data_IF_677699109101
#
_entry.id   IF_677699109101
#
_cell.length_a   1.000
_cell.length_b   1.000
_cell.length_c   1.000
_cell.angle_alpha   90.00
_cell.angle_beta   90.00
_cell.angle_gamma   90.00
#
_symmetry.space_group_name_H-M   'P 1'
#
loop_
_entity.id
_entity.type
_entity.pdbx_description
1 polymer ?
#
# COMPACT_ATOMS: atom_id res chain seq x y z
N UNK A 1 -20.41 0.98 0.52
CA UNK A 1 -20.06 -0.62 0.56
C UNK A 1 -18.47 -0.89 0.26
N UNK A 2 -18.02 -1.92 1.19
CA UNK A 2 -16.54 -1.78 1.43
C UNK A 2 -15.63 -1.86 0.10
N UNK A 3 -15.92 -3.01 -0.87
CA UNK A 3 -15.72 -3.05 -2.39
C UNK A 3 -15.11 -1.81 -3.15
N UNK A 4 -16.37 -0.82 -2.89
CA UNK A 4 -16.34 0.45 -3.63
C UNK A 4 -15.19 1.47 -2.97
N UNK A 5 -15.05 1.17 -1.39
CA UNK A 5 -14.32 2.30 -0.35
C UNK A 5 -13.12 1.84 -1.08
N UNK A 6 -12.58 0.50 -1.21
CA UNK A 6 -11.55 -0.27 -0.85
C UNK A 6 -10.91 0.54 -3.07
N UNK A 7 -11.86 0.46 -4.25
CA UNK A 7 -11.44 0.75 -5.29
C UNK A 7 -11.35 2.34 -5.51
N UNK A 8 -11.88 2.94 -4.50
CA UNK A 8 -11.65 4.45 -4.86
C UNK A 8 -10.31 4.59 -4.09
N UNK A 9 -9.66 3.86 -3.06
CA UNK A 9 -9.07 3.98 -2.40
C UNK A 9 -7.50 3.65 -2.88
N UNK A 10 -7.77 2.99 -4.01
CA UNK A 10 -6.55 2.34 -4.82
C UNK A 10 -6.44 2.88 -5.85
N UNK A 11 -7.38 4.04 -6.46
CA UNK A 11 -7.81 5.19 -7.32
C UNK A 11 -6.97 6.09 -6.64
N UNK A 12 -7.16 6.57 -5.44
CA UNK A 12 -6.60 7.87 -4.88
C UNK A 12 -5.04 7.38 -4.73
N UNK A 13 -4.63 6.32 -4.54
CA UNK A 13 -2.97 6.09 -4.07
C UNK A 13 -2.39 5.47 -5.57
N UNK A 14 -3.37 5.41 -6.90
CA UNK A 14 -2.65 5.35 -8.03
C UNK A 14 -2.11 6.70 -8.77
N UNK A 15 -3.23 7.37 -7.91
CA UNK A 15 -2.97 8.97 -8.17
C UNK A 15 -2.25 9.89 -7.78
N UNK A 16 -2.01 9.32 -6.43
CA UNK A 16 -0.99 9.78 -5.62
C UNK A 16 0.58 9.56 -5.58
N UNK A 17 0.69 8.06 -6.35
CA UNK A 17 1.95 7.44 -6.65
C UNK A 17 2.12 8.27 -8.12
N UNK A 18 1.36 8.57 -8.72
CA UNK A 18 1.93 9.07 -9.62
C UNK A 18 2.53 10.67 -9.91
N UNK A 19 1.78 11.32 -8.62
CA UNK A 19 2.41 12.85 -8.07
C UNK A 19 3.42 12.45 -7.33
N UNK A 20 3.90 11.68 -6.70
CA UNK A 20 4.95 11.17 -5.92
C UNK A 20 6.16 11.40 -6.83
N UNK A 21 5.65 10.41 -7.77
CA UNK A 21 6.87 10.27 -9.04
C UNK A 21 7.43 11.22 -9.62
N UNK A 22 6.39 12.06 -9.87
CA UNK A 22 6.79 13.19 -11.04
C UNK A 22 7.24 14.28 -9.40
N UNK A 23 7.14 14.77 -9.01
CA UNK A 23 7.63 15.54 -7.68
C UNK A 23 8.30 15.06 -7.02
N UNK A 24 8.57 14.14 -6.55
CA UNK A 24 9.62 13.32 -5.93
C UNK A 24 9.57 14.09 -4.54
N UNK A 25 8.65 14.71 -3.92
CA UNK A 25 8.62 15.15 -2.52
C UNK A 25 8.14 14.93 -1.60
N UNK A 26 8.39 15.02 0.12
CA UNK A 26 7.96 14.17 1.15
C UNK A 26 6.87 14.38 2.07
N UNK A 27 5.75 15.83 1.07
CA UNK A 27 4.91 15.49 1.50
C UNK A 27 3.75 15.02 0.98
N UNK A 28 4.42 14.41 -0.76
CA UNK A 28 3.05 13.80 -1.59
C UNK A 28 3.94 12.18 -0.76
N UNK A 29 4.72 11.80 -0.55
CA UNK A 29 4.94 10.85 0.25
C UNK A 29 4.23 10.46 1.78
N UNK A 30 3.98 11.66 2.20
CA UNK A 30 3.18 11.82 3.61
C UNK A 30 1.79 11.08 3.31
N UNK A 31 1.30 11.68 2.11
CA UNK A 31 -0.02 11.69 1.50
C UNK A 31 -0.04 9.98 1.28
N UNK A 32 0.79 9.63 0.35
CA UNK A 32 0.89 8.25 -0.21
C UNK A 32 0.97 7.37 0.53
N UNK A 33 1.81 7.77 2.13
CA UNK A 33 1.75 6.62 3.10
C UNK A 33 0.33 6.56 3.70
N UNK A 34 -0.19 7.46 3.72
CA UNK A 34 -1.76 7.93 4.86
C UNK A 34 -2.70 6.66 3.82
N UNK A 35 -3.18 7.55 2.46
CA UNK A 35 -3.94 6.31 1.72
C UNK A 35 -3.65 4.97 1.66
N UNK A 36 -2.48 4.51 1.78
CA UNK A 36 -2.14 3.20 2.09
C UNK A 36 -2.24 2.66 3.53
N UNK A 37 -2.24 3.18 4.25
CA UNK A 37 -2.31 2.91 5.72
C UNK A 37 -4.07 2.80 5.94
N UNK A 38 -5.06 3.53 5.48
CA UNK A 38 -6.37 3.69 5.12
C UNK A 38 -6.67 2.68 4.37
N UNK A 39 -5.85 1.95 2.95
CA UNK A 39 -6.65 0.53 2.46
C UNK A 39 -6.61 -0.63 3.42
N UNK A 40 -4.80 -0.43 4.03
CA UNK A 40 -4.68 -1.76 4.97
C UNK A 40 -5.26 -1.69 6.02
N UNK A 41 -5.87 -0.33 6.46
CA UNK A 41 -6.91 -0.47 7.93
C UNK A 41 -8.05 -1.20 7.37
N UNK A 42 -8.54 -0.78 6.53
CA UNK A 42 -9.91 -1.66 6.09
C UNK A 42 -9.50 -3.12 5.73
N UNK A 43 -8.78 -3.85 4.88
CA UNK A 43 -8.31 -4.77 4.91
C UNK A 43 -8.31 -5.42 5.63
N UNK A 44 -7.60 -5.27 6.94
CA UNK A 44 -7.08 -5.82 8.15
C UNK A 44 -8.57 -5.79 8.77
N UNK A 45 -9.59 -4.58 9.10
CA UNK A 45 -10.56 -4.62 9.87
C UNK A 45 -11.38 -5.85 9.03
N UNK A 46 -11.71 -6.01 7.55
CA UNK A 46 -12.60 -7.35 7.29
C UNK A 46 -12.34 -8.44 7.52
N UNK A 47 -10.66 -8.95 7.55
CA UNK A 47 -9.90 -9.99 7.86
C UNK A 47 -10.16 -10.59 9.05
N UNK A 48 -10.31 -9.90 10.10
CA UNK A 48 -10.53 -9.82 11.29
C UNK A 48 -12.47 -9.99 11.23
N UNK A 49 -12.78 -9.52 10.62
CA UNK A 49 -14.29 -9.76 10.80
C UNK A 49 -14.43 -10.89 9.83
N UNK A 50 -14.17 -11.57 9.17
CA UNK A 50 -14.32 -12.51 8.29
C UNK A 50 -13.65 -13.75 9.04
N UNK A 51 -12.44 -13.65 9.72
CA UNK A 51 -11.97 -14.86 10.67
C UNK A 51 -13.07 -15.02 11.58
N UNK A 52 -13.83 -14.02 12.41
CA UNK A 52 -14.54 -14.64 13.01
C UNK A 52 -15.87 -15.15 12.72
N UNK A 53 -16.28 -15.44 11.52
CA UNK A 53 -16.91 -16.08 10.89
C UNK A 53 -16.67 -17.72 9.89
N UNK A 54 -15.66 -17.29 9.68
CA UNK A 54 -14.67 -18.81 9.09
C UNK A 54 -13.57 -19.04 9.73
N UNK A 55 -13.95 -19.97 10.45
CA UNK A 55 -12.44 -20.90 11.19
C UNK A 55 -11.45 -21.38 10.31
N UNK A 56 -11.57 -21.38 9.35
CA UNK A 56 -10.55 -22.07 7.75
C UNK A 56 -9.59 -20.97 7.39
N UNK A 57 -9.91 -19.55 7.65
CA UNK A 57 -8.73 -18.70 7.25
C UNK A 57 -8.00 -18.37 7.62
N UNK A 58 -7.11 -19.01 8.68
CA UNK A 58 -5.84 -18.61 9.46
C UNK A 58 -4.69 -18.47 8.38
N UNK A 59 -4.97 -19.42 7.01
CA UNK A 59 -3.56 -19.07 6.45
C UNK A 59 -3.42 -17.80 5.10
N UNK A 60 -4.95 -17.25 5.03
CA UNK A 60 -5.29 -16.12 4.87
C UNK A 60 -4.86 -14.92 4.88
N UNK A 61 -5.33 -14.88 6.51
CA UNK A 61 -5.21 -13.86 7.50
C UNK A 61 -3.29 -13.49 7.06
N UNK A 62 -2.64 -15.03 7.70
CA UNK A 62 -1.09 -14.90 7.33
C UNK A 62 -0.68 -14.33 6.62
N UNK A 63 -1.16 -14.80 5.29
CA UNK A 63 -0.65 -14.34 4.00
C UNK A 63 -0.68 -13.00 3.88
N UNK A 64 -2.00 -12.36 3.87
CA UNK A 64 -2.11 -10.47 3.87
C UNK A 64 -1.44 -9.70 4.96
N UNK A 65 -1.33 -10.44 6.26
CA UNK A 65 -0.16 -9.94 7.19
C UNK A 65 1.41 -9.68 6.60
N UNK A 66 1.42 -10.69 6.18
CA UNK A 66 2.95 -11.15 5.41
C UNK A 66 2.97 -9.83 4.42
N UNK A 67 2.07 -9.89 2.90
CA UNK A 67 1.88 -8.63 2.15
C UNK A 67 1.97 -7.30 2.74
N UNK A 68 1.42 -6.63 3.41
CA UNK A 68 1.28 -5.71 4.45
C UNK A 68 3.28 -5.44 5.25
N UNK A 69 3.32 -6.55 5.63
CA UNK A 69 4.73 -6.09 6.13
C UNK A 69 5.76 -5.65 4.79
N UNK A 70 5.66 -6.49 3.62
CA UNK A 70 5.97 -6.24 2.32
C UNK A 70 5.78 -4.78 1.84
N UNK A 71 4.68 -4.71 1.87
CA UNK A 71 4.16 -3.07 1.71
C UNK A 71 4.97 -1.85 2.42
N UNK A 72 4.89 -2.04 3.71
CA UNK A 72 5.93 -1.57 4.89
C UNK A 72 7.09 -1.39 4.71
N UNK A 73 8.04 -2.63 4.58
CA UNK A 73 9.06 -2.79 3.95
C UNK A 73 9.45 -1.77 2.90
N UNK A 74 8.49 -1.73 1.78
CA UNK A 74 8.49 -0.97 0.55
C UNK A 74 8.37 0.16 0.63
N UNK A 75 7.32 0.57 1.62
CA UNK A 75 7.38 1.87 1.96
C UNK A 75 8.33 3.01 2.62
N UNK A 76 9.42 1.80 3.71
CA UNK A 76 10.67 2.35 4.02
C UNK A 76 11.49 2.67 2.92
N UNK A 77 11.68 1.85 2.13
CA UNK A 77 12.82 1.96 1.08
C UNK A 77 12.70 2.78 0.16
N UNK A 78 11.12 3.15 -0.46
CA UNK A 78 10.59 4.11 -1.10
C UNK A 78 11.06 5.53 -0.33
N UNK A 79 11.25 5.50 0.71
CA UNK A 79 11.00 7.04 2.01
C UNK A 79 12.49 7.13 1.81
N UNK A 80 13.04 6.36 1.88
CA UNK A 80 15.32 6.30 2.43
C UNK A 80 15.13 6.70 0.61
N UNK A 81 14.99 6.10 -0.41
CA UNK A 81 15.28 7.03 -1.58
C UNK A 81 15.01 8.41 -1.73
N UNK A 82 14.12 8.88 -0.98
CA UNK A 82 13.18 10.21 -1.12
C UNK A 82 14.28 10.98 -0.56
N UNK A 83 15.17 10.52 0.40
CA UNK A 83 15.80 11.61 1.74
C UNK A 83 17.03 11.58 0.55
N UNK A 84 17.21 10.83 -0.39
CA UNK A 84 19.23 11.21 -0.65
C UNK A 84 19.05 12.52 -1.50
N UNK A 85 20.35 13.19 -1.41
CA UNK A 85 20.41 14.18 -2.14
C UNK A 85 20.34 13.78 -3.64
N UNK A 86 20.78 12.55 -4.41
CA UNK A 86 20.56 12.51 -5.42
C UNK A 86 19.43 11.06 -5.71
N UNK A 87 18.18 11.53 -5.58
CA UNK A 87 17.23 10.63 -5.93
C UNK A 87 17.12 9.80 -7.33
N UNK A 88 17.27 8.06 -7.34
CA UNK A 88 16.64 7.53 -8.31
C UNK A 88 15.53 7.69 -8.67
N UNK A 89 15.35 8.19 -9.76
CA UNK A 89 13.67 8.44 -10.34
C UNK A 89 13.35 7.38 -10.81
N UNK A 90 13.84 5.97 -11.39
CA UNK A 90 13.76 4.90 -11.62
C UNK A 90 13.73 3.69 -10.58
N UNK A 91 14.35 4.19 -9.82
CA UNK A 91 14.15 3.25 -8.21
C UNK A 91 12.96 3.83 -8.01
N UNK A 92 12.59 4.98 -7.61
CA UNK A 92 11.40 5.63 -7.10
C UNK A 92 9.77 4.71 -7.80
N UNK A 93 10.22 4.87 -9.08
CA UNK A 93 9.30 4.45 -9.97
C UNK A 93 8.74 3.13 -9.99
N UNK A 94 10.03 2.43 -9.67
CA UNK A 94 10.08 0.59 -9.30
C UNK A 94 9.47 0.35 -7.94
N UNK A 95 9.59 1.07 -6.80
CA UNK A 95 8.74 0.68 -5.58
C UNK A 95 7.47 1.55 -5.82
N UNK A 96 6.94 2.12 -6.20
CA UNK A 96 5.61 2.49 -6.59
C UNK A 96 5.00 1.42 -7.42
N UNK A 97 5.60 1.15 -8.23
CA UNK A 97 4.81 -0.01 -8.88
C UNK A 97 4.56 -1.51 -8.12
N UNK A 98 6.05 -1.73 -7.44
CA UNK A 98 6.06 -3.10 -6.16
C UNK A 98 4.72 -2.62 -5.54
N UNK A 99 4.97 -1.52 -5.36
CA UNK A 99 3.57 -1.15 -3.44
C UNK A 99 2.15 -1.78 -4.44
N UNK A 100 2.30 -0.70 -5.61
CA UNK A 100 0.86 -1.18 -6.22
C UNK A 100 0.33 -2.62 -6.64
N UNK A 101 1.63 -3.56 -6.92
CA UNK A 101 1.16 -4.97 -7.05
C UNK A 101 1.02 -5.64 -5.92
N UNK A 102 1.44 -5.18 -4.84
CA UNK A 102 0.96 -5.82 -3.42
C UNK A 102 0.22 -5.44 -3.18
N UNK A 103 -0.64 -4.24 -3.30
CA UNK A 103 -2.30 -4.19 -3.00
C UNK A 103 -3.17 -4.45 -3.72
N UNK A 104 -2.79 -4.63 -5.03
CA UNK A 104 -3.67 -5.78 -5.81
C UNK A 104 -3.56 -6.68 -5.38
N UNK A 105 -2.80 -7.52 -5.29
CA UNK A 105 -2.62 -8.92 -5.01
C UNK A 105 -3.44 -9.19 -3.16
N UNK A 106 -3.20 -8.15 -2.36
CA UNK A 106 -4.18 -8.54 -1.31
C UNK A 106 -5.92 -7.95 -1.52
N UNK A 107 -6.05 -7.05 -2.37
CA UNK A 107 -7.07 -6.70 -3.16
C UNK A 107 -8.09 -7.94 -3.47
N UNK A 108 -7.30 -8.49 -4.44
CA UNK A 108 -8.04 -9.85 -4.89
C UNK A 108 -7.75 -11.20 -3.98
#
# INVERSE_FOLDING_TARGET
MLQERLNMLMDDITLQGKKLAKHMDVRDMKRYRELIKQFMNEIVSRSHKFSRENFLDRRGRHRVYGMIKLVDATLDELATELLKDEKDHLIILGKIDEIRGLLLDIFT
#
